data_IF_467740866508
#
_entry.id   IF_467740866508
#
_cell.length_a   1.000
_cell.length_b   1.000
_cell.length_c   1.000
_cell.angle_alpha   90.00
_cell.angle_beta   90.00
_cell.angle_gamma   90.00
#
_symmetry.space_group_name_H-M   'P 1'
#
loop_
_entity.id
_entity.type
_entity.pdbx_description
1 polymer ?
#
# COMPACT_ATOMS: atom_id res chain seq x y z
N UNK A 1 12.06 20.17 -2.86
CA UNK A 1 12.60 20.63 -4.19
C UNK A 1 11.28 20.86 -4.75
N UNK A 2 10.65 21.63 -5.21
CA UNK A 2 9.31 22.09 -6.29
C UNK A 2 9.62 21.65 -7.31
N UNK A 3 8.34 20.63 -8.04
CA UNK A 3 8.06 19.83 -9.00
C UNK A 3 8.19 20.56 -9.98
N UNK A 4 9.06 20.96 -10.95
CA UNK A 4 8.97 21.93 -12.21
C UNK A 4 8.68 20.50 -13.49
N UNK A 5 7.70 21.62 -14.15
CA UNK A 5 6.86 20.37 -15.47
C UNK A 5 7.61 21.60 -16.59
N UNK A 6 7.87 20.98 -17.20
CA UNK A 6 8.09 21.40 -18.77
C UNK A 6 6.96 21.09 -19.66
N UNK A 7 6.09 22.50 -20.08
CA UNK A 7 4.73 22.20 -20.56
C UNK A 7 5.22 22.27 -22.06
N UNK A 8 4.70 21.53 -22.95
CA UNK A 8 4.79 21.51 -24.49
C UNK A 8 3.76 21.59 -25.44
N UNK A 9 3.32 22.78 -26.15
CA UNK A 9 2.05 22.91 -26.63
C UNK A 9 2.01 24.10 -27.52
N UNK A 10 1.85 23.99 -28.86
CA UNK A 10 2.17 25.04 -29.83
C UNK A 10 0.88 26.27 -30.39
N UNK A 11 -0.44 25.60 -29.61
CA UNK A 11 -1.50 26.31 -29.14
C UNK A 11 -1.63 27.15 -28.33
N UNK A 12 -0.80 28.53 -28.64
CA UNK A 12 -1.19 29.89 -27.55
C UNK A 12 -2.09 29.37 -25.97
N UNK A 13 -3.67 29.18 -26.97
CA UNK A 13 -4.69 29.51 -25.81
C UNK A 13 -4.56 28.27 -25.03
N UNK A 14 -4.04 26.77 -25.90
CA UNK A 14 -4.56 25.28 -24.88
C UNK A 14 -3.17 25.63 -23.83
N UNK A 15 -1.63 26.39 -24.41
CA UNK A 15 -0.27 26.09 -23.85
C UNK A 15 -1.01 27.10 -22.26
N UNK A 16 -1.82 28.58 -22.29
CA UNK A 16 -1.83 29.39 -21.49
C UNK A 16 -3.04 28.18 -20.31
N UNK A 17 -3.79 27.40 -20.56
CA UNK A 17 -5.16 27.25 -19.92
C UNK A 17 -4.85 25.85 -19.06
N UNK A 18 -3.09 25.37 -20.01
CA UNK A 18 -2.78 23.97 -19.74
C UNK A 18 -2.08 24.56 -18.03
N UNK A 19 -1.20 25.42 -18.44
CA UNK A 19 -0.29 26.12 -17.68
C UNK A 19 -1.04 26.35 -16.25
N UNK A 20 -2.67 27.25 -16.51
CA UNK A 20 -2.67 27.92 -14.85
C UNK A 20 -3.50 26.15 -14.43
N UNK A 21 -3.86 25.47 -15.37
CA UNK A 21 -4.29 24.45 -14.58
C UNK A 21 -2.86 23.37 -13.39
N UNK A 22 -2.35 23.71 -14.35
CA UNK A 22 -0.63 23.08 -13.26
C UNK A 22 -0.81 23.90 -12.77
N UNK A 23 -0.48 25.50 -11.68
CA UNK A 23 -0.14 26.46 -11.06
C UNK A 23 -1.29 25.75 -10.15
N UNK A 24 -2.41 26.21 -10.35
CA UNK A 24 -4.00 25.32 -9.73
C UNK A 24 -3.71 24.17 -8.77
N UNK A 25 -2.99 23.50 -9.78
CA UNK A 25 -2.45 21.87 -8.77
C UNK A 25 -0.88 22.26 -7.63
N UNK A 26 -0.68 23.19 -8.22
CA UNK A 26 0.82 23.42 -6.99
C UNK A 26 1.65 23.07 -7.76
N UNK A 27 1.71 22.95 -9.10
CA UNK A 27 2.95 22.80 -9.69
C UNK A 27 3.83 24.10 -10.58
N UNK A 28 4.90 24.26 -10.19
CA UNK A 28 5.42 25.02 -11.19
C UNK A 28 5.78 24.26 -12.17
N UNK A 29 5.93 25.34 -13.23
CA UNK A 29 6.41 24.95 -14.95
C UNK A 29 6.88 26.19 -15.71
N UNK A 30 7.03 25.43 -16.95
CA UNK A 30 7.76 26.60 -17.69
C UNK A 30 7.17 25.81 -19.44
N UNK A 31 6.55 26.91 -20.04
CA UNK A 31 5.59 26.32 -20.78
C UNK A 31 6.34 27.05 -22.20
N UNK A 32 6.70 26.01 -23.29
CA UNK A 32 7.38 26.52 -24.70
C UNK A 32 6.51 26.03 -25.70
N UNK A 33 6.55 26.82 -26.84
CA UNK A 33 6.07 26.57 -27.63
C UNK A 33 6.11 25.61 -28.71
N UNK A 34 7.84 25.24 -29.31
CA UNK A 34 8.20 23.93 -29.86
C UNK A 34 8.65 22.90 -29.07
N UNK A 35 8.67 21.64 -29.59
CA UNK A 35 10.02 20.78 -29.18
C UNK A 35 11.58 21.13 -28.96
N UNK A 36 11.95 21.99 -30.51
CA UNK A 36 13.38 22.61 -30.16
C UNK A 36 13.45 23.58 -28.74
N UNK A 37 12.53 24.76 -28.89
CA UNK A 37 12.34 25.50 -27.43
C UNK A 37 12.13 23.71 -26.25
N UNK A 38 11.86 23.16 -26.02
CA UNK A 38 11.58 21.99 -25.26
C UNK A 38 13.18 21.15 -25.41
N UNK A 39 13.68 21.13 -26.11
CA UNK A 39 14.91 20.76 -26.27
C UNK A 39 16.08 21.69 -25.28
N UNK A 40 16.42 22.82 -25.63
CA UNK A 40 17.16 24.06 -25.66
C UNK A 40 16.63 24.67 -23.91
N UNK A 41 15.30 24.17 -23.22
CA UNK A 41 15.33 24.45 -22.17
C UNK A 41 15.44 23.16 -20.83
N UNK A 42 15.32 21.95 -21.24
CA UNK A 42 16.02 20.66 -20.29
C UNK A 42 17.70 20.60 -20.68
N UNK A 43 18.37 21.33 -21.31
CA UNK A 43 19.67 21.40 -21.60
C UNK A 43 20.06 22.54 -20.47
N UNK A 44 19.37 23.71 -20.52
CA UNK A 44 19.87 24.79 -19.19
C UNK A 44 19.21 24.84 -18.40
N UNK A 45 17.74 24.11 -18.00
CA UNK A 45 17.50 23.37 -16.34
C UNK A 45 16.75 22.41 -16.23
N UNK A 46 16.56 21.76 -14.86
CA UNK A 46 15.97 20.60 -14.24
C UNK A 46 14.52 20.44 -14.47
N UNK A 47 14.19 20.01 -14.90
CA UNK A 47 12.98 19.03 -15.32
C UNK A 47 12.47 17.98 -14.51
N UNK A 48 11.05 17.53 -13.72
CA UNK A 48 10.80 16.67 -13.23
C UNK A 48 10.04 15.80 -14.22
N UNK A 49 9.20 16.52 -15.00
CA UNK A 49 8.36 15.23 -16.21
C UNK A 49 8.45 16.51 -17.43
N UNK A 50 8.31 16.13 -18.19
CA UNK A 50 7.76 17.00 -19.65
C UNK A 50 6.49 16.64 -19.98
N UNK A 51 5.83 17.36 -20.23
CA UNK A 51 4.19 17.19 -21.05
C UNK A 51 4.02 17.49 -22.08
N UNK A 52 4.27 16.87 -23.32
CA UNK A 52 4.42 17.08 -24.67
C UNK A 52 2.62 16.94 -25.51
N UNK A 53 2.40 17.76 -25.83
CA UNK A 53 1.47 17.74 -27.44
C UNK A 53 2.44 16.50 -28.41
N UNK A 54 1.51 15.91 -29.28
CA UNK A 54 2.26 14.79 -29.74
C UNK A 54 2.07 15.42 -31.39
N UNK A 55 1.00 16.30 -31.75
CA UNK A 55 0.57 17.05 -33.32
C UNK A 55 1.33 18.21 -32.81
N UNK A 56 2.97 18.92 -33.06
CA UNK A 56 3.08 20.01 -33.55
C UNK A 56 4.15 20.16 -34.74
N UNK A 57 4.20 21.47 -35.37
CA UNK A 57 4.55 22.10 -36.29
C UNK A 57 6.18 21.86 -36.26
N UNK A 58 7.27 21.47 -37.21
CA UNK A 58 8.24 20.67 -37.13
C UNK A 58 8.43 19.48 -36.24
N UNK A 59 9.29 19.50 -35.34
CA UNK A 59 9.43 18.47 -34.59
C UNK A 59 8.03 17.66 -33.90
N UNK A 60 7.59 16.69 -34.13
CA UNK A 60 6.75 16.56 -33.33
C UNK A 60 6.99 15.53 -31.91
N UNK A 61 6.17 15.50 -31.05
CA UNK A 61 5.84 14.90 -29.52
C UNK A 61 6.70 13.36 -29.69
N UNK A 62 6.47 12.52 -30.37
CA UNK A 62 7.26 11.41 -30.93
C UNK A 62 8.96 11.68 -30.76
N UNK A 63 9.14 12.74 -32.18
CA UNK A 63 10.44 12.42 -32.19
C UNK A 63 11.10 13.82 -31.03
N UNK A 64 10.54 14.18 -30.28
CA UNK A 64 10.87 15.25 -28.78
C UNK A 64 11.14 13.76 -28.34
N UNK A 65 10.33 13.12 -27.86
CA UNK A 65 10.39 11.64 -27.00
C UNK A 65 11.36 11.10 -27.41
N UNK A 66 12.07 10.62 -28.31
CA UNK A 66 13.41 10.14 -28.80
C UNK A 66 14.14 10.73 -28.94
N UNK A 67 14.41 11.79 -28.71
CA UNK A 67 15.70 12.78 -28.41
C UNK A 67 15.97 13.19 -26.89
N UNK A 68 14.71 12.94 -26.06
CA UNK A 68 14.91 13.14 -25.16
C UNK A 68 15.33 11.75 -23.83
N UNK A 69 15.10 10.86 -24.63
CA UNK A 69 15.39 9.46 -23.93
C UNK A 69 16.72 8.77 -24.85
N UNK A 70 17.26 9.56 -25.24
CA UNK A 70 18.84 9.30 -25.98
C UNK A 70 19.78 10.16 -25.02
N UNK A 71 19.31 11.43 -24.49
CA UNK A 71 19.87 12.65 -23.97
C UNK A 71 19.50 12.82 -22.29
N UNK A 72 18.62 12.53 -22.22
CA UNK A 72 18.11 12.90 -20.52
C UNK A 72 16.98 11.06 -20.57
N UNK A 73 17.65 10.13 -20.35
CA UNK A 73 16.72 8.65 -20.12
C UNK A 73 15.86 8.87 -18.81
N UNK A 74 16.24 9.30 -17.68
CA UNK A 74 15.80 9.39 -16.61
C UNK A 74 14.43 10.43 -16.07
N UNK A 75 13.97 11.65 -17.61
CA UNK A 75 13.35 12.59 -17.21
C UNK A 75 11.49 11.85 -18.21
N UNK A 76 11.03 11.44 -17.91
CA UNK A 76 9.56 10.68 -17.84
C UNK A 76 9.13 12.43 -19.12
N UNK A 77 8.34 11.54 -19.86
CA UNK A 77 7.64 12.52 -20.64
C UNK A 77 6.34 11.59 -20.93
N UNK A 78 5.28 12.73 -20.85
CA UNK A 78 3.71 12.98 -21.44
C UNK A 78 3.31 13.20 -22.55
N UNK A 79 3.00 11.94 -23.05
CA UNK A 79 2.03 13.04 -24.54
C UNK A 79 0.63 13.60 -24.28
N UNK A 80 0.48 13.74 -24.96
CA UNK A 80 -0.98 14.34 -25.07
C UNK A 80 -1.42 14.22 -26.55
N UNK A 81 -2.58 13.86 -27.05
CA UNK A 81 -3.22 13.92 -28.79
C UNK A 81 -4.48 14.20 -28.67
N UNK A 82 -4.86 14.57 -29.78
CA UNK A 82 -6.29 14.67 -30.14
C UNK A 82 -6.58 13.34 -30.74
N UNK A 83 -6.18 12.40 -30.62
CA UNK A 83 -6.51 11.00 -31.59
C UNK A 83 -6.19 9.83 -30.66
N UNK A 84 -8.13 9.27 -30.65
CA UNK A 84 -7.82 8.01 -29.43
C UNK A 84 -7.33 6.76 -30.42
N UNK A 85 -6.58 6.76 -31.07
CA UNK A 85 -6.09 5.51 -31.83
C UNK A 85 -5.21 4.80 -30.24
N UNK A 86 -5.70 3.16 -30.08
CA UNK A 86 -4.89 2.60 -29.27
C UNK A 86 -3.60 2.43 -29.72
N UNK A 87 -3.13 1.93 -30.73
CA UNK A 87 -2.46 1.60 -31.70
C UNK A 87 -0.91 2.69 -31.35
N UNK A 88 -1.44 3.93 -31.27
CA UNK A 88 -0.22 5.15 -31.50
C UNK A 88 -0.08 5.23 -30.32
N UNK A 89 -0.86 5.07 -29.17
CA UNK A 89 -0.59 5.01 -27.96
C UNK A 89 0.17 4.03 -27.41
N UNK A 90 0.16 3.00 -28.01
CA UNK A 90 0.91 0.87 -27.49
C UNK A 90 2.56 1.63 -27.74
N UNK A 91 2.43 2.35 -29.32
CA UNK A 91 3.77 2.76 -29.95
C UNK A 91 4.03 3.37 -28.91
N UNK A 92 3.75 4.95 -28.62
CA UNK A 92 4.47 5.75 -27.93
C UNK A 92 5.00 5.19 -26.27
N UNK A 93 4.26 4.27 -25.75
CA UNK A 93 4.75 3.40 -24.56
C UNK A 93 5.62 2.45 -24.72
N UNK A 94 5.59 1.99 -26.33
CA UNK A 94 7.01 1.33 -26.41
C UNK A 94 7.92 2.24 -26.71
N UNK A 95 8.23 3.27 -26.94
CA UNK A 95 9.18 4.54 -27.27
C UNK A 95 9.52 4.72 -25.97
N UNK A 96 8.99 4.42 -24.77
CA UNK A 96 9.53 5.15 -23.68
C UNK A 96 8.55 5.95 -22.62
N UNK A 97 7.24 6.39 -23.54
CA UNK A 97 6.67 7.34 -22.98
C UNK A 97 6.51 7.13 -21.63
N UNK A 98 6.30 8.13 -20.19
CA UNK A 98 6.05 7.80 -18.95
C UNK A 98 4.57 7.14 -19.07
N UNK A 99 3.81 8.42 -19.65
CA UNK A 99 1.99 8.23 -20.31
C UNK A 99 1.47 8.62 -21.50
N UNK A 100 -0.29 8.58 -21.73
CA UNK A 100 -0.47 9.12 -22.51
C UNK A 100 -1.84 9.39 -22.25
N UNK A 101 -1.91 10.75 -22.68
CA UNK A 101 -3.34 11.26 -22.42
C UNK A 101 -3.90 11.77 -23.49
N UNK A 102 -5.59 11.43 -24.07
CA UNK A 102 -6.43 12.04 -24.97
C UNK A 102 -6.93 13.22 -25.10
N UNK A 103 -7.01 14.02 -25.57
CA UNK A 103 -7.75 15.39 -25.52
C UNK A 103 -9.55 14.60 -26.32
N UNK A 104 -10.31 15.44 -25.91
CA UNK A 104 -10.27 16.30 -24.64
C UNK A 104 -10.11 15.76 -23.47
N UNK A 105 -9.68 16.33 -22.56
CA UNK A 105 -9.19 15.80 -21.01
C UNK A 105 -9.92 16.61 -19.91
N UNK A 106 -10.67 15.90 -18.45
CA UNK A 106 -10.36 17.04 -17.96
C UNK A 106 -9.48 17.41 -16.83
N UNK A 107 -9.46 18.37 -16.18
CA UNK A 107 -8.27 19.50 -15.54
C UNK A 107 -7.32 18.17 -14.83
N UNK A 108 -8.28 17.34 -14.07
CA UNK A 108 -7.96 16.28 -12.78
C UNK A 108 -6.89 15.22 -13.18
N UNK A 109 -7.52 15.18 -14.63
CA UNK A 109 -7.05 14.39 -15.37
C UNK A 109 -5.22 14.31 -15.54
N UNK A 110 -5.32 15.51 -16.17
CA UNK A 110 -3.74 15.92 -16.56
C UNK A 110 -2.97 16.16 -14.80
N UNK A 111 -3.39 16.65 -14.09
CA UNK A 111 -2.77 16.63 -12.49
C UNK A 111 -2.76 15.82 -11.90
N UNK A 112 -3.11 14.25 -12.15
CA UNK A 112 -3.53 12.91 -11.58
C UNK A 112 -2.05 12.54 -11.99
N UNK A 113 -2.07 12.55 -13.20
CA UNK A 113 -0.82 11.90 -14.53
C UNK A 113 0.58 12.63 -13.63
N UNK A 114 0.44 13.98 -13.75
CA UNK A 114 1.72 15.29 -13.12
C UNK A 114 1.91 14.31 -11.71
N UNK A 115 1.36 14.61 -10.98
CA UNK A 115 1.48 13.93 -9.22
C UNK A 115 1.73 12.56 -9.79
N UNK A 116 1.41 11.60 -10.21
CA UNK A 116 1.99 10.03 -10.71
C UNK A 116 3.48 10.01 -11.18
N UNK A 117 3.64 11.03 -12.13
CA UNK A 117 4.81 10.65 -12.99
C UNK A 117 6.27 11.90 -12.71
N UNK A 118 5.82 12.83 -12.17
CA UNK A 118 6.52 13.83 -11.40
C UNK A 118 6.93 13.33 -9.79
N UNK A 119 5.99 12.99 -9.12
CA UNK A 119 6.21 12.25 -7.75
C UNK A 119 6.96 10.91 -8.01
N UNK A 120 7.30 10.60 -9.41
CA UNK A 120 8.36 9.49 -9.39
C UNK A 120 9.45 9.83 -9.76
N UNK A 121 10.04 10.87 -9.55
CA UNK A 121 11.23 11.66 -8.66
C UNK A 121 11.14 12.00 -7.40
N UNK A 122 10.27 12.22 -6.86
CA UNK A 122 9.67 12.71 -4.97
C UNK A 122 9.84 11.25 -4.99
N UNK A 123 9.18 9.97 -5.42
CA UNK A 123 9.12 9.00 -4.83
C UNK A 123 10.68 7.73 -6.00
N UNK A 124 11.47 8.56 -5.84
CA UNK A 124 12.69 8.24 -5.95
C UNK A 124 13.05 7.79 -4.34
N UNK A 125 12.63 7.95 -3.53
CA UNK A 125 12.59 7.69 -2.11
C UNK A 125 11.88 6.37 -2.30
N UNK A 126 11.04 5.47 -2.84
CA UNK A 126 10.77 3.85 -3.25
C UNK A 126 12.22 3.47 -3.98
N UNK A 127 12.98 4.15 -4.57
CA UNK A 127 14.33 3.35 -5.15
C UNK A 127 15.52 3.66 -4.25
N UNK A 128 15.46 3.75 -2.99
CA UNK A 128 16.51 3.34 -2.11
C UNK A 128 15.77 2.08 -1.29
N UNK A 129 15.97 1.01 -1.48
CA UNK A 129 16.16 -0.63 -1.00
C UNK A 129 15.58 -0.29 0.77
N UNK A 130 15.53 -1.52 1.30
CA UNK A 130 15.24 -1.56 2.50
C UNK A 130 16.22 -0.82 3.19
N UNK A 131 16.03 -0.09 4.66
CA UNK A 131 16.89 0.02 5.49
C UNK A 131 17.50 -0.98 6.23
N UNK A 132 19.01 -1.07 6.08
CA UNK A 132 19.76 -2.03 6.67
C UNK A 132 20.76 -1.12 7.28
N UNK A 133 20.65 -0.73 9.10
CA UNK A 133 21.84 -0.06 9.72
C UNK A 133 22.59 -1.55 10.81
N UNK A 134 21.32 -2.34 11.12
CA UNK A 134 22.02 -3.51 11.42
C UNK A 134 22.65 -4.76 10.53
N UNK A 135 23.76 -5.09 11.72
CA UNK A 135 24.68 -6.25 10.93
C UNK A 135 23.15 -7.44 10.08
N UNK A 136 22.69 -7.61 10.94
CA UNK A 136 22.10 -9.09 10.16
C UNK A 136 20.78 -8.44 9.55
N UNK A 137 20.60 -7.34 9.10
CA UNK A 137 19.81 -6.97 7.96
C UNK A 137 20.31 -6.55 6.40
N UNK A 138 21.87 -6.03 6.73
CA UNK A 138 22.67 -5.93 5.62
C UNK A 138 23.20 -6.92 4.97
N UNK A 139 23.57 -8.29 5.85
CA UNK A 139 24.16 -9.64 5.72
C UNK A 139 22.58 -10.36 4.57
N UNK A 140 21.47 -10.16 5.17
CA UNK A 140 19.86 -10.33 4.31
C UNK A 140 20.51 -9.98 3.11
N UNK A 141 20.27 -8.10 3.07
CA UNK A 141 20.39 -7.60 1.90
C UNK A 141 21.42 -8.05 0.77
N UNK A 142 22.46 -8.15 1.48
CA UNK A 142 23.75 -9.20 0.55
C UNK A 142 23.18 -10.71 0.01
N UNK A 143 22.38 -11.43 1.07
CA UNK A 143 22.15 -12.50 0.21
C UNK A 143 21.39 -12.40 -0.91
N UNK A 144 20.09 -11.57 -0.32
CA UNK A 144 19.12 -11.07 -1.34
C UNK A 144 19.27 -10.43 -2.55
N UNK A 145 20.36 -9.47 -2.59
CA UNK A 145 21.30 -9.36 -4.08
C UNK A 145 21.93 -10.21 -4.93
N UNK A 146 22.51 -11.42 -4.16
CA UNK A 146 23.22 -12.53 -4.54
C UNK A 146 22.38 -13.38 -5.71
N UNK A 147 21.09 -13.50 -4.85
CA UNK A 147 19.84 -14.65 -5.27
C UNK A 147 19.02 -13.79 -6.23
N UNK A 148 19.20 -12.09 -6.72
CA UNK A 148 18.82 -11.48 -7.14
C UNK A 148 19.08 -11.65 -8.89
N UNK A 149 20.43 -12.08 -8.91
CA UNK A 149 21.17 -12.37 -9.75
C UNK A 149 20.58 -13.71 -10.77
N UNK A 150 19.96 -15.06 -9.78
CA UNK A 150 19.17 -16.39 -10.65
C UNK A 150 17.59 -15.99 -10.50
N UNK A 151 17.22 -16.70 -11.82
CA UNK A 151 15.70 -16.70 -11.67
C UNK A 151 15.04 -17.73 -10.70
N UNK A 152 15.68 -18.06 -10.01
CA UNK A 152 15.44 -18.85 -8.98
C UNK A 152 14.22 -18.45 -7.30
N UNK A 153 12.83 -19.44 -7.42
CA UNK A 153 11.85 -18.73 -6.97
C UNK A 153 12.64 -18.61 -5.03
N UNK A 154 12.07 -17.23 -5.15
CA UNK A 154 12.45 -16.58 -3.46
C UNK A 154 10.98 -16.60 -2.33
N UNK A 155 11.39 -17.62 -1.40
CA UNK A 155 10.58 -17.29 0.06
C UNK A 155 10.75 -16.53 0.69
N UNK A 156 10.22 -15.86 1.22
CA UNK A 156 10.66 -14.26 1.95
C UNK A 156 9.46 -14.61 2.95
N UNK A 157 9.81 -14.91 4.53
CA UNK A 157 8.85 -15.12 5.69
C UNK A 157 9.53 -14.11 6.58
N UNK A 158 8.53 -13.45 7.00
CA UNK A 158 8.29 -13.32 8.33
C UNK A 158 7.40 -12.54 8.73
N UNK A 159 7.04 -12.14 9.96
CA UNK A 159 5.79 -11.00 11.06
C UNK A 159 5.19 -10.08 10.12
N UNK A 160 3.95 -10.09 10.16
CA UNK A 160 3.03 -8.72 9.62
C UNK A 160 3.84 -7.43 9.75
N UNK A 161 3.78 -6.71 8.79
CA UNK A 161 3.83 -5.79 8.82
C UNK A 161 5.81 -5.40 9.13
N UNK A 162 6.48 -6.23 8.92
CA UNK A 162 8.12 -6.64 9.02
C UNK A 162 8.61 -5.65 7.52
N UNK A 163 8.11 -5.80 6.33
CA UNK A 163 8.26 -4.84 5.02
C UNK A 163 8.86 -6.02 3.71
N UNK A 164 8.12 -7.08 4.23
CA UNK A 164 8.44 -8.35 2.99
C UNK A 164 8.42 -7.87 1.60
N UNK A 165 6.97 -7.28 1.23
CA UNK A 165 7.14 -6.34 -0.05
C UNK A 165 8.41 -5.81 -0.08
N UNK A 166 8.91 -4.98 0.73
CA UNK A 166 9.85 -3.84 0.61
C UNK A 166 10.95 -4.56 -0.23
N UNK A 167 11.53 -6.24 0.22
CA UNK A 167 12.35 -6.83 0.52
C UNK A 167 12.26 -7.34 -1.41
N UNK A 168 11.13 -8.12 -1.68
CA UNK A 168 10.62 -8.26 -2.31
C UNK A 168 10.57 -7.43 -3.93
N UNK A 169 10.58 -6.04 -3.95
CA UNK A 169 10.66 -5.06 -4.57
C UNK A 169 12.27 -5.08 -4.84
N UNK A 170 13.02 -4.85 -3.80
CA UNK A 170 14.67 -5.12 -3.44
C UNK A 170 15.26 -5.86 -4.61
N UNK A 171 14.46 -7.24 -4.63
CA UNK A 171 15.17 -8.29 -5.16
C UNK A 171 14.97 -8.06 -7.10
N UNK A 172 14.16 -7.71 -6.65
CA UNK A 172 13.29 -7.17 -8.34
C UNK A 172 14.37 -6.35 -8.97
N UNK A 173 14.46 -5.23 -8.33
CA UNK A 173 15.45 -4.21 -8.69
C UNK A 173 16.90 -4.36 -8.65
N UNK A 174 17.85 -5.36 -7.90
CA UNK A 174 18.87 -5.81 -8.06
C UNK A 174 19.16 -7.43 -9.10
N UNK A 175 17.99 -7.46 -10.21
CA UNK A 175 17.72 -8.71 -10.75
C UNK A 175 18.05 -7.96 -12.35
N UNK A 176 18.59 -9.10 -13.25
CA UNK A 176 18.56 -8.59 -14.93
C UNK A 176 17.02 -8.48 -15.10
N UNK A 177 15.80 -8.26 -14.50
CA UNK A 177 14.45 -7.88 -14.41
C UNK A 177 13.41 -6.31 -14.17
N UNK A 178 15.11 -5.92 -13.60
CA UNK A 178 14.95 -4.64 -12.81
C UNK A 178 13.84 -3.60 -14.11
N UNK A 179 14.25 -4.21 -15.15
CA UNK A 179 13.49 -2.63 -16.06
C UNK A 179 12.06 -3.62 -16.28
N UNK A 180 11.81 -4.66 -16.40
CA UNK A 180 10.71 -5.23 -16.68
C UNK A 180 9.46 -5.15 -15.74
N UNK A 181 8.27 -5.32 -15.78
CA UNK A 181 6.70 -5.54 -15.05
C UNK A 181 7.14 -6.09 -13.81
N UNK A 182 6.71 -5.50 -12.27
CA UNK A 182 6.74 -5.74 -10.65
C UNK A 182 5.28 -6.10 -11.20
N UNK A 183 4.45 -7.17 -11.18
CA UNK A 183 3.69 -7.19 -10.80
C UNK A 183 2.96 -7.91 -9.07
N UNK A 184 2.67 -7.22 -8.34
CA UNK A 184 1.91 -7.71 -6.84
C UNK A 184 0.87 -7.92 -6.90
N UNK A 185 0.15 -9.58 -6.37
CA UNK A 185 -0.84 -9.61 -5.52
C UNK A 185 -0.83 -9.73 -4.28
N UNK A 186 -2.13 -9.82 -3.26
CA UNK A 186 -2.12 -9.87 -2.01
C UNK A 186 -3.38 -11.00 -2.22
N UNK A 187 -2.69 -12.39 -2.28
CA UNK A 187 -4.15 -13.42 -1.91
C UNK A 187 -5.02 -13.42 -0.94
N UNK A 188 -4.48 -12.80 0.66
CA UNK A 188 -5.62 -12.72 1.24
C UNK A 188 -6.40 -11.29 1.24
N UNK A 189 -6.13 -10.77 0.57
CA UNK A 189 -7.09 -9.55 -0.06
C UNK A 189 -8.26 -9.82 -0.49
N UNK A 190 -8.28 -10.89 -1.83
CA UNK A 190 -8.75 -11.42 -2.62
C UNK A 190 -9.65 -11.99 -2.52
N UNK A 191 -10.85 -12.24 -2.41
CA UNK A 191 -12.47 -13.26 -2.04
C UNK A 191 -11.67 -14.43 -3.16
N UNK A 192 -12.00 -15.64 -2.38
CA UNK A 192 -11.44 -17.11 -3.16
C UNK A 192 -11.90 -17.17 -4.51
N UNK A 193 -13.28 -17.22 -5.01
CA UNK A 193 -13.96 -17.18 -6.29
C UNK A 193 -13.41 -15.81 -6.88
N UNK A 194 -12.55 -15.14 -6.79
CA UNK A 194 -12.51 -13.79 -7.29
C UNK A 194 -10.73 -14.17 -7.86
N UNK A 195 -10.06 -14.81 -6.84
CA UNK A 195 -9.26 -15.07 -7.01
C UNK A 195 -8.34 -16.01 -8.10
N UNK A 196 -9.03 -17.07 -8.42
CA UNK A 196 -8.51 -17.76 -9.41
C UNK A 196 -8.61 -17.40 -10.63
N UNK A 197 -9.82 -16.14 -11.15
CA UNK A 197 -10.13 -15.59 -12.10
C UNK A 197 -8.98 -14.57 -12.10
N UNK A 198 -8.67 -13.45 -11.67
CA UNK A 198 -7.49 -12.49 -11.06
C UNK A 198 -6.23 -12.74 -11.28
N UNK A 199 -5.41 -14.25 -11.12
CA UNK A 199 -4.27 -14.94 -11.23
C UNK A 199 -4.07 -15.27 -12.47
N UNK A 200 -5.40 -15.81 -12.79
CA UNK A 200 -4.90 -17.28 -13.99
C UNK A 200 -5.67 -16.39 -15.61
N UNK A 201 -6.58 -15.26 -15.07
CA UNK A 201 -7.11 -14.93 -16.04
C UNK A 201 -8.30 -15.67 -16.60
N UNK A 202 -9.44 -14.87 -17.52
CA UNK A 202 -10.84 -15.64 -17.73
C UNK A 202 -11.24 -15.44 -19.27
N UNK A 203 -11.68 -16.47 -19.84
CA UNK A 203 -12.11 -16.49 -21.24
C UNK A 203 -13.37 -15.77 -21.11
N UNK A 204 -13.50 -15.26 -22.36
CA UNK A 204 -15.57 -14.47 -21.78
C UNK A 204 -16.31 -16.05 -21.91
N UNK A 205 -17.31 -15.46 -20.95
CA UNK A 205 -18.58 -16.57 -20.50
C UNK A 205 -17.53 -17.83 -19.56
N UNK A 206 -16.59 -17.73 -18.75
CA UNK A 206 -16.47 -18.25 -17.73
C UNK A 206 -16.65 -18.39 -16.88
N UNK A 207 -17.52 -17.97 -15.76
CA UNK A 207 -18.65 -17.93 -14.99
C UNK A 207 -19.46 -16.64 -15.26
N UNK A 208 -20.71 -16.66 -14.00
CA UNK A 208 -21.88 -15.50 -14.59
C UNK A 208 -20.69 -14.01 -14.27
N UNK A 209 -21.04 -13.53 -15.47
CA UNK A 209 -20.72 -11.72 -14.83
C UNK A 209 -19.46 -11.93 -15.94
N UNK A 210 -18.32 -12.72 -16.58
CA UNK A 210 -17.51 -13.16 -17.01
C UNK A 210 -17.73 -12.38 -19.36
N UNK A 211 -17.76 -11.50 -19.23
CA UNK A 211 -18.69 -10.28 -20.02
C UNK A 211 -17.67 -10.68 -21.53
N UNK A 212 -16.05 -10.22 -21.39
CA UNK A 212 -14.99 -10.19 -22.05
C UNK A 212 -14.09 -10.84 -21.26
N UNK A 213 -13.26 -11.77 -22.42
CA UNK A 213 -11.53 -12.51 -22.04
C UNK A 213 -10.70 -11.08 -21.05
N UNK A 214 -10.36 -11.79 -19.91
CA UNK A 214 -9.16 -10.78 -18.92
C UNK A 214 -8.04 -11.55 -18.96
N UNK A 215 -6.88 -10.89 -19.27
CA UNK A 215 -5.32 -11.10 -18.63
C UNK A 215 -5.48 -11.68 -17.37
N UNK A 216 -4.65 -12.64 -16.88
CA UNK A 216 -4.48 -12.64 -15.17
C UNK A 216 -3.26 -12.03 -15.12
N UNK A 217 -2.82 -12.27 -13.76
CA UNK A 217 -1.51 -11.63 -13.49
C UNK A 217 -0.51 -12.27 -13.41
N UNK A 218 -0.57 -13.67 -13.97
CA UNK A 218 0.30 -14.20 -14.89
C UNK A 218 0.62 -13.56 -15.90
N UNK A 219 0.04 -13.41 -16.64
CA UNK A 219 -0.20 -12.87 -18.08
C UNK A 219 1.04 -11.45 -17.91
N UNK A 220 0.34 -10.92 -16.91
CA UNK A 220 0.97 -9.07 -16.84
C UNK A 220 2.40 -9.45 -15.97
N UNK A 221 2.66 -10.44 -15.49
CA UNK A 221 4.12 -10.34 -15.82
C UNK A 221 5.16 -10.66 -16.51
N UNK A 222 4.38 -11.03 -17.10
CA UNK A 222 5.11 -11.74 -18.73
C UNK A 222 6.37 -10.54 -19.14
N UNK A 223 7.60 -11.62 -18.86
CA UNK A 223 9.30 -11.23 -18.97
C UNK A 223 9.39 -10.67 -17.62
N UNK A 224 8.88 -10.37 -16.29
CA UNK A 224 9.20 -9.89 -15.16
C UNK A 224 9.05 -10.44 -14.30
N UNK A 225 8.54 -9.79 -13.42
CA UNK A 225 8.24 -10.83 -12.04
C UNK A 225 6.88 -10.75 -11.40
N UNK A 226 6.49 -11.37 -10.62
CA UNK A 226 5.40 -11.85 -10.28
C UNK A 226 5.67 -11.98 -8.51
N UNK A 227 4.78 -11.27 -7.52
CA UNK A 227 5.14 -11.72 -6.25
C UNK A 227 3.55 -11.50 -5.67
N UNK A 228 3.70 -13.00 -4.92
CA UNK A 228 2.47 -13.46 -4.48
C UNK A 228 2.44 -13.53 -3.07
N UNK A 229 2.03 -12.04 -2.30
CA UNK A 229 2.18 -11.82 -1.29
C UNK A 229 0.90 -12.66 -0.30
N UNK A 230 1.57 -12.94 0.95
CA UNK A 230 0.66 -13.82 2.20
C UNK A 230 0.07 -15.11 0.58
N UNK A 231 0.77 -15.96 0.27
CA UNK A 231 0.70 -17.20 -0.41
C UNK A 231 -0.10 -18.03 0.91
N UNK A 232 0.21 -18.37 2.11
CA UNK A 232 -0.39 -19.07 2.67
C UNK A 232 -1.96 -18.65 2.37
N UNK A 233 -2.21 -18.27 2.47
CA UNK A 233 -3.53 -17.81 2.52
C UNK A 233 -4.53 -18.53 1.19
N UNK A 234 -3.70 -18.97 0.21
CA UNK A 234 -4.01 -19.52 -1.01
C UNK A 234 -4.57 -20.58 -0.49
N UNK A 235 -6.54 -20.32 -0.78
CA UNK A 235 -7.31 -21.91 -1.18
C UNK A 235 -6.41 -23.23 -1.59
N UNK A 236 -6.63 -24.28 -1.21
CA UNK A 236 -5.61 -25.73 -1.68
C UNK A 236 -5.98 -26.29 -3.09
N UNK A 237 -7.33 -25.86 -3.38
CA UNK A 237 -7.72 -25.93 -5.07
C UNK A 237 -6.50 -25.12 -6.15
N UNK A 238 -6.64 -24.17 -5.75
CA UNK A 238 -5.83 -23.16 -6.51
C UNK A 238 -4.00 -23.41 -5.86
N UNK A 239 -3.89 -24.33 -5.22
CA UNK A 239 -2.24 -24.33 -4.69
C UNK A 239 -1.91 -25.13 -6.18
N UNK A 240 -2.97 -26.47 -6.33
CA UNK A 240 -2.74 -27.38 -6.78
C UNK A 240 -2.32 -26.43 -8.44
N UNK A 241 -3.12 -26.11 -8.75
CA UNK A 241 -3.14 -24.93 -10.02
C UNK A 241 -1.91 -24.10 -10.30
N UNK A 242 -1.12 -23.83 -9.17
CA UNK A 242 -0.01 -22.32 -8.99
C UNK A 242 1.09 -23.66 -8.95
N UNK A 243 0.73 -24.81 -8.52
CA UNK A 243 1.82 -25.84 -8.56
C UNK A 243 2.37 -25.98 -10.29
N UNK A 244 1.40 -26.71 -10.99
CA UNK A 244 1.35 -26.79 -12.65
C UNK A 244 1.98 -25.50 -13.11
N UNK A 245 1.94 -24.33 -13.21
CA UNK A 245 2.12 -23.36 -13.95
C UNK A 245 3.50 -22.66 -13.12
N UNK A 246 4.00 -23.20 -11.73
CA UNK A 246 5.67 -23.46 -11.88
C UNK A 246 6.37 -24.45 -12.20
N UNK A 247 5.85 -25.47 -12.57
CA UNK A 247 6.06 -26.48 -13.28
C UNK A 247 6.37 -26.48 -14.56
N UNK A 248 5.29 -26.44 -15.28
CA UNK A 248 5.21 -26.24 -17.19
C UNK A 248 5.37 -24.93 -17.27
N UNK A 249 5.65 -23.88 -16.55
CA UNK A 249 5.81 -22.43 -17.15
C UNK A 249 4.50 -22.19 -18.31
N UNK A 250 3.81 -22.41 -18.25
CA UNK A 250 2.36 -22.21 -19.08
C UNK A 250 1.10 -21.53 -18.26
N UNK A 251 0.19 -21.24 -18.29
CA UNK A 251 -1.08 -20.93 -17.70
C UNK A 251 -2.25 -21.10 -18.95
N UNK A 252 -3.44 -21.56 -18.02
CA UNK A 252 -4.28 -21.58 -18.73
C UNK A 252 -5.47 -20.93 -18.06
N UNK A 253 -6.53 -20.18 -19.06
CA UNK A 253 -7.49 -19.13 -18.28
C UNK A 253 -8.21 -19.82 -17.84
N UNK A 254 -9.42 -19.64 -17.00
CA UNK A 254 -10.57 -19.92 -16.61
C UNK A 254 -11.09 -20.22 -17.78
N UNK A 255 -12.09 -21.58 -17.93
CA UNK A 255 -12.99 -21.84 -18.68
C UNK A 255 -12.13 -22.01 -20.52
N UNK A 256 -11.00 -21.51 -20.61
CA UNK A 256 -10.51 -21.65 -21.48
C UNK A 256 -9.32 -23.01 -21.86
N UNK A 257 -8.91 -23.54 -22.52
CA UNK A 257 -7.66 -24.76 -22.96
C UNK A 257 -6.83 -24.39 -23.77
N UNK A 258 -5.96 -23.59 -24.29
CA UNK A 258 -5.31 -22.67 -24.71
C UNK A 258 -4.27 -22.56 -23.63
N UNK A 259 -3.02 -23.21 -23.64
CA UNK A 259 -1.98 -22.98 -22.68
C UNK A 259 -1.24 -21.76 -23.67
N UNK A 260 -0.95 -20.48 -22.03
CA UNK A 260 -0.07 -19.58 -22.93
C UNK A 260 0.97 -19.61 -21.85
N UNK A 261 2.66 -19.63 -22.75
CA UNK A 261 4.15 -19.54 -22.03
C UNK A 261 4.24 -18.86 -21.46
N UNK A 262 4.65 -18.71 -20.30
CA UNK A 262 5.55 -17.90 -19.30
C UNK A 262 6.91 -17.74 -18.82
N UNK A 263 7.13 -16.11 -19.50
CA UNK A 263 8.78 -16.13 -18.80
C UNK A 263 8.56 -15.56 -17.99
N UNK A 264 8.29 -16.03 -16.58
CA UNK A 264 8.32 -15.03 -15.73
C UNK A 264 9.09 -15.26 -14.39
N UNK A 265 9.53 -14.43 -13.48
CA UNK A 265 10.21 -14.94 -12.63
C UNK A 265 9.13 -14.81 -10.92
N UNK A 266 8.90 -15.84 -9.96
CA UNK A 266 7.85 -16.11 -8.98
C UNK A 266 8.79 -15.75 -7.38
N UNK A 267 8.08 -14.82 -6.30
CA UNK A 267 8.83 -14.56 -5.40
C UNK A 267 7.12 -14.57 -4.29
N UNK A 268 7.38 -15.13 -3.61
CA UNK A 268 6.58 -15.42 -2.49
C UNK A 268 6.71 -15.03 -0.81
N UNK A 269 5.35 -14.53 -0.26
CA UNK A 269 5.79 -13.76 0.74
C UNK A 269 4.63 -14.48 1.84
N UNK A 270 5.10 -14.54 3.08
CA UNK A 270 4.27 -15.40 3.98
C UNK A 270 4.68 -14.92 5.61
N UNK A 271 3.64 -14.52 6.63
CA UNK A 271 3.52 -14.27 7.87
C UNK A 271 3.36 -15.46 8.50
N UNK A 272 2.91 -16.75 7.95
CA UNK A 272 2.85 -18.08 8.68
C UNK A 272 4.05 -18.82 8.96
N UNK A 273 3.87 -19.93 9.53
CA UNK A 273 4.96 -21.22 9.59
C UNK A 273 4.33 -21.68 8.10
N UNK A 274 5.22 -22.10 7.75
CA UNK A 274 4.94 -22.55 6.05
C UNK A 274 4.88 -24.44 6.56
N UNK A 275 6.06 -25.25 7.80
CA UNK A 275 6.36 -25.99 7.65
C UNK A 275 4.74 -26.63 8.84
N UNK A 276 4.44 -25.88 9.60
CA UNK A 276 3.11 -26.22 10.85
C UNK A 276 1.65 -26.37 9.58
N UNK A 277 1.70 -25.14 8.50
CA UNK A 277 0.85 -25.15 7.68
C UNK A 277 0.90 -26.43 6.43
N UNK A 278 1.83 -26.92 6.59
CA UNK A 278 2.12 -28.01 5.57
C UNK A 278 1.37 -29.48 6.63
N UNK A 279 1.93 -29.27 7.59
CA UNK A 279 2.02 -30.26 8.70
C UNK A 279 0.13 -30.55 9.59
N UNK A 280 -0.41 -29.59 9.18
CA UNK A 280 -1.91 -28.91 9.21
C UNK A 280 -2.84 -29.48 7.90
N UNK A 281 -2.28 -29.60 7.21
CA UNK A 281 -2.62 -29.91 5.75
C UNK A 281 -3.67 -28.85 5.20
N UNK A 282 -3.06 -27.39 5.14
CA UNK A 282 -3.60 -26.36 5.00
C UNK A 282 -2.83 -25.92 3.68
N UNK A 283 -1.34 -26.44 3.67
CA UNK A 283 -0.64 -25.89 2.40
C UNK A 283 0.13 -27.49 1.18
N UNK A 284 0.13 -27.53 0.61
CA UNK A 284 0.73 -28.69 -0.12
C UNK A 284 2.08 -28.57 0.01
N UNK A 285 2.59 -29.57 0.55
CA UNK A 285 3.83 -29.67 0.44
C UNK A 285 4.91 -29.39 -0.65
N UNK A 286 4.34 -30.01 -1.68
CA UNK A 286 5.03 -30.15 -3.13
C UNK A 286 5.39 -28.76 -3.67
N UNK A 287 4.16 -27.74 -3.72
CA UNK A 287 4.24 -26.41 -3.82
C UNK A 287 5.13 -25.67 -2.89
N UNK A 288 4.97 -26.36 -1.21
CA UNK A 288 6.04 -25.44 -0.48
C UNK A 288 7.66 -25.65 -0.64
N UNK A 289 7.92 -27.47 -1.38
CA UNK A 289 9.36 -27.14 -1.86
C UNK A 289 9.43 -26.22 -2.83
N UNK A 290 8.81 -26.28 -4.01
CA UNK A 290 8.87 -25.55 -5.41
C UNK A 290 8.65 -23.91 -5.06
N UNK A 291 8.43 -23.40 -4.08
CA UNK A 291 8.37 -21.82 -3.40
C UNK A 291 9.62 -21.81 -2.72
N UNK A 292 10.21 -22.57 -1.93
CA UNK A 292 10.68 -22.28 -1.02
C UNK A 292 12.32 -23.09 -1.78
N UNK A 293 12.63 -22.83 -2.69
CA UNK A 293 13.84 -22.89 -3.01
C UNK A 293 15.05 -21.67 -2.87
N UNK A 294 14.77 -20.57 -2.25
CA UNK A 294 15.56 -19.89 -1.66
C UNK A 294 14.86 -19.32 -0.68
N UNK A 295 14.54 -19.57 0.61
CA UNK A 295 14.47 -19.06 1.64
C UNK A 295 14.86 -18.16 2.36
N UNK A 296 14.23 -16.48 2.40
CA UNK A 296 14.68 -15.39 3.10
C UNK A 296 13.76 -15.34 4.25
N UNK A 297 14.77 -15.45 5.85
CA UNK A 297 13.34 -14.56 6.53
C UNK A 297 14.14 -13.50 7.19
N UNK A 298 13.06 -12.37 7.20
CA UNK A 298 12.82 -10.70 7.40
C UNK A 298 12.38 -10.39 9.21
N UNK A 299 13.56 -10.31 9.59
CA UNK A 299 13.68 -10.39 11.09
C UNK A 299 12.42 -9.24 11.92
N UNK A 300 11.90 -9.71 12.71
CA UNK A 300 10.81 -8.34 13.25
C UNK A 300 11.52 -7.05 13.50
N UNK A 301 10.98 -6.24 14.20
CA UNK A 301 11.66 -4.85 14.00
C UNK A 301 12.57 -4.85 15.33
N UNK A 302 12.24 -5.29 16.37
CA UNK A 302 12.75 -5.80 17.61
C UNK A 302 13.89 -6.73 17.75
N UNK A 303 13.97 -7.29 16.90
CA UNK A 303 15.57 -8.29 16.67
C UNK A 303 16.62 -7.12 15.89
N UNK A 304 16.21 -5.99 15.12
CA UNK A 304 16.51 -5.44 14.39
C UNK A 304 16.78 -3.62 15.27
N UNK A 305 16.86 -3.74 16.40
CA UNK A 305 17.11 -2.53 16.75
C UNK A 305 17.62 -1.02 16.13
N UNK A 306 19.03 -1.57 15.83
CA UNK A 306 19.80 -0.78 15.05
C UNK A 306 18.94 0.12 13.57
N UNK A 307 17.79 -0.89 13.03
CA UNK A 307 17.08 0.08 11.71
C UNK A 307 16.63 1.00 12.21
N UNK A 308 16.00 0.99 13.67
CA UNK A 308 14.21 1.60 14.04
C UNK A 308 14.75 3.11 13.85
N UNK A 309 15.87 3.76 14.03
CA UNK A 309 15.64 5.30 14.01
C UNK A 309 16.05 6.02 12.57
N UNK A 310 17.02 5.17 12.10
CA UNK A 310 17.23 5.50 10.38
C UNK A 310 15.69 5.30 9.44
N UNK A 311 14.85 3.81 9.91
CA UNK A 311 14.03 3.41 9.65
C UNK A 311 12.49 4.88 9.61
N UNK A 312 12.55 4.76 11.22
CA UNK A 312 12.07 6.29 11.63
C UNK A 312 11.91 7.65 10.83
N UNK A 313 13.06 8.30 10.71
CA UNK A 313 13.45 9.19 10.28
C UNK A 313 13.47 9.41 8.62
N UNK A 314 13.01 7.69 7.79
CA UNK A 314 13.07 8.04 6.30
C UNK A 314 11.43 8.11 6.29
N UNK A 315 11.11 7.41 6.61
CA UNK A 315 9.19 7.24 7.43
C UNK A 315 8.75 9.13 7.11
N UNK A 316 9.16 9.51 8.56
CA UNK A 316 8.89 10.84 8.84
C UNK A 316 9.22 11.77 7.54
N UNK A 317 10.55 11.73 6.99
CA UNK A 317 10.63 12.42 5.75
C UNK A 317 9.79 12.30 5.03
N UNK A 318 9.60 10.91 4.18
CA UNK A 318 8.11 10.64 3.16
C UNK A 318 6.98 11.06 4.15
N UNK A 319 6.62 11.40 5.45
CA UNK A 319 5.05 12.13 5.44
C UNK A 319 5.36 13.27 5.75
N UNK A 320 6.68 14.15 6.18
CA UNK A 320 6.68 15.50 5.77
C UNK A 320 6.23 15.79 4.35
N UNK A 321 6.71 15.21 3.84
CA UNK A 321 7.07 15.67 2.53
C UNK A 321 5.82 15.33 1.79
N UNK A 322 4.60 14.34 1.62
CA UNK A 322 3.17 13.84 1.06
C UNK A 322 2.47 15.06 1.88
N UNK A 323 2.51 15.24 3.83
CA UNK A 323 1.80 16.34 4.04
C UNK A 323 1.78 18.14 3.29
N UNK A 324 2.87 18.17 2.86
CA UNK A 324 3.54 19.54 2.72
C UNK A 324 4.09 20.58 4.19
N UNK A 325 4.39 19.30 4.86
CA UNK A 325 4.59 20.21 6.07
C UNK A 325 5.69 20.86 6.10
N UNK A 326 6.11 21.67 7.07
CA UNK A 326 7.26 22.35 7.66
C UNK A 326 7.99 20.40 8.20
N UNK A 327 9.66 21.18 7.65
CA UNK A 327 10.96 19.86 8.54
C UNK A 327 10.63 19.78 10.12
N UNK A 328 10.42 18.20 10.34
CA UNK A 328 9.66 18.10 11.82
C UNK A 328 11.15 17.39 12.09
N UNK A 329 11.56 17.37 13.52
CA UNK A 329 12.68 16.71 14.19
C UNK A 329 12.67 15.28 15.44
N UNK A 330 12.70 14.37 15.73
CA UNK A 330 12.88 13.77 16.64
C UNK A 330 13.45 14.45 17.76
N UNK A 331 12.81 14.41 19.07
CA UNK A 331 13.58 14.72 20.49
C UNK A 331 14.22 13.53 20.67
N UNK A 332 15.43 13.63 21.29
CA UNK A 332 16.43 12.88 22.03
C UNK A 332 15.21 11.80 22.85
N UNK A 333 14.47 12.42 23.36
CA UNK A 333 13.46 11.41 24.30
C UNK A 333 12.12 10.94 23.58
N UNK A 334 11.97 11.31 22.79
CA UNK A 334 11.22 10.37 21.02
C UNK A 334 11.98 9.23 20.67
N UNK A 335 13.55 9.49 20.37
CA UNK A 335 14.42 8.54 19.67
C UNK A 335 14.53 7.29 20.61
N UNK A 336 14.60 7.94 22.12
CA UNK A 336 14.91 6.95 23.23
C UNK A 336 13.32 5.96 23.43
N UNK A 337 12.06 6.85 23.18
CA UNK A 337 11.34 5.87 23.34
C UNK A 337 10.88 4.82 22.21
N UNK A 338 11.37 4.92 20.87
CA UNK A 338 11.22 4.07 19.53
C UNK A 338 12.20 3.10 19.83
N UNK A 339 13.66 3.30 20.11
CA UNK A 339 14.38 2.43 20.69
C UNK A 339 13.78 1.22 21.77
N UNK A 340 13.23 1.76 22.59
CA UNK A 340 12.95 1.14 23.22
C UNK A 340 11.74 -0.16 23.64
N UNK A 341 10.78 0.21 22.84
CA UNK A 341 9.38 -0.42 21.81
C UNK A 341 9.67 -1.30 21.05
N UNK A 342 9.09 -2.31 21.96
CA UNK A 342 9.00 -4.21 21.25
C UNK A 342 7.85 -4.02 19.87
N UNK A 343 7.60 -2.93 18.91
CA UNK A 343 6.85 -2.83 17.73
C UNK A 343 6.57 -4.16 17.57
N UNK A 344 5.26 -4.37 18.17
CA UNK A 344 4.60 -5.83 17.83
C UNK A 344 3.77 -5.81 15.69
N UNK A 345 3.70 -4.60 15.67
CA UNK A 345 2.81 -4.50 14.54
C UNK A 345 4.08 -4.25 13.26
N UNK A 346 5.69 -4.33 13.86
CA UNK A 346 6.69 -3.69 13.13
C UNK A 346 6.58 -2.60 12.06
N UNK A 347 7.12 -2.43 11.09
CA UNK A 347 7.24 -1.26 10.66
C UNK A 347 5.89 -0.21 10.31
N UNK A 348 4.67 -1.32 9.91
CA UNK A 348 3.79 -0.64 10.03
C UNK A 348 2.96 0.00 10.80
N UNK A 349 3.17 -0.75 11.98
CA UNK A 349 3.09 0.11 13.63
C UNK A 349 3.92 1.17 13.98
N UNK A 350 5.34 1.47 13.36
CA UNK A 350 5.74 2.49 13.79
C UNK A 350 5.69 3.44 12.43
N UNK A 351 5.49 3.03 11.13
CA UNK A 351 4.93 3.96 10.08
C UNK A 351 3.55 4.87 10.39
N UNK A 352 2.46 4.00 11.26
CA UNK A 352 1.10 4.67 11.52
C UNK A 352 0.79 5.90 12.86
N UNK A 353 2.38 5.17 14.04
CA UNK A 353 2.82 5.67 15.56
C UNK A 353 3.52 7.13 14.99
N UNK A 354 4.31 7.12 13.75
CA UNK A 354 5.13 8.62 13.24
C UNK A 354 3.70 9.24 12.38
N UNK A 355 2.63 8.79 12.02
CA UNK A 355 2.22 9.68 11.16
C UNK A 355 1.24 10.21 12.04
N UNK A 356 0.73 9.72 13.04
CA UNK A 356 -0.17 10.50 14.77
C UNK A 356 0.70 11.37 15.21
N UNK A 357 2.16 10.95 15.15
CA UNK A 357 2.91 11.84 15.95
C UNK A 357 3.28 13.41 15.29
N UNK A 358 3.19 12.83 14.05
CA UNK A 358 3.43 14.32 12.95
C UNK A 358 2.14 15.08 13.08
N UNK A 359 1.00 14.69 13.29
CA UNK A 359 -0.73 15.56 13.39
C UNK A 359 -0.89 16.29 14.43
N UNK A 360 0.13 15.23 15.77
CA UNK A 360 -0.28 15.72 17.15
C UNK A 360 0.98 16.75 17.65
N UNK A 361 2.39 16.98 16.74
CA UNK A 361 2.88 17.29 17.35
C UNK A 361 2.98 19.10 17.23
N UNK A 362 3.85 19.86 18.29
CA UNK A 362 3.41 21.51 18.28
C UNK A 362 5.28 21.94 17.44
N UNK A 363 5.39 23.18 17.34
CA UNK A 363 6.73 24.06 16.78
C UNK A 363 7.35 22.68 16.55
N UNK A 364 7.38 22.28 15.36
CA UNK A 364 8.18 21.25 14.53
C UNK A 364 8.91 20.26 15.62
N UNK A 365 9.01 19.83 16.48
CA UNK A 365 9.26 18.43 17.26
C UNK A 365 8.46 17.62 17.80
N UNK A 366 8.69 16.86 17.43
CA UNK A 366 8.04 15.29 17.56
C UNK A 366 8.78 15.00 19.60
N UNK A 367 7.91 14.73 20.47
CA UNK A 367 8.08 14.37 21.46
C UNK A 367 8.07 12.99 22.21
N UNK A 368 7.99 12.32 23.16
CA UNK A 368 8.20 10.95 23.22
C UNK A 368 6.53 11.03 23.56
N UNK A 369 5.85 11.97 24.03
CA UNK A 369 4.55 12.18 24.48
C UNK A 369 3.51 11.93 23.26
N UNK A 370 3.66 12.40 22.08
CA UNK A 370 3.26 12.45 21.06
C UNK A 370 2.95 11.07 20.19
N UNK A 371 3.66 10.05 21.05
CA UNK A 371 3.31 8.74 20.14
C UNK A 371 2.53 7.98 20.50
N UNK A 372 1.82 8.12 21.53
CA UNK A 372 0.77 7.43 22.42
C UNK A 372 0.99 5.87 22.15
N UNK A 373 1.53 5.33 22.91
CA UNK A 373 2.25 3.98 22.64
C UNK A 373 1.70 3.18 23.46
N UNK A 374 0.96 2.16 23.38
CA UNK A 374 -0.29 1.20 23.82
C UNK A 374 0.87 1.08 25.31
N UNK A 375 0.85 1.42 26.48
CA UNK A 375 1.47 1.01 27.64
C UNK A 375 1.96 2.62 28.19
N UNK A 376 2.33 3.79 27.35
CA UNK A 376 2.32 5.09 28.28
C UNK A 376 1.56 6.07 27.88
N UNK A 377 0.16 5.93 28.27
CA UNK A 377 -0.70 7.05 28.92
C UNK A 377 -0.69 7.40 30.39
N UNK A 378 0.09 7.98 30.85
CA UNK A 378 -0.42 8.58 31.93
C UNK A 378 -1.71 9.61 31.82
N UNK A 379 -2.68 9.27 31.96
CA UNK A 379 -3.55 9.90 32.38
C UNK A 379 -3.16 10.76 33.46
N UNK A 380 -2.28 11.62 33.09
CA UNK A 380 -1.99 12.77 34.12
C UNK A 380 -2.06 14.06 33.86
N UNK A 381 -2.54 14.80 32.93
CA UNK A 381 -2.70 15.62 32.81
C UNK A 381 -4.27 16.68 32.96
N UNK A 382 -5.10 16.33 33.50
CA UNK A 382 -6.29 17.33 34.07
C UNK A 382 -5.81 17.38 35.41
N UNK A 383 -5.77 18.53 35.73
CA UNK A 383 -5.94 18.82 37.51
C UNK A 383 -6.93 18.34 38.13
N UNK A 384 -7.32 17.55 39.10
CA UNK A 384 -8.45 17.55 39.38
C UNK A 384 -9.16 18.85 40.57
N UNK A 385 -10.14 19.31 40.26
CA UNK A 385 -10.97 20.13 41.26
C UNK A 385 -11.39 19.18 42.04
N UNK A 386 -10.79 19.38 43.71
CA UNK A 386 -11.18 18.55 44.51
C UNK A 386 -12.70 18.15 44.73
N UNK A 387 -11.95 16.99 45.19
CA UNK A 387 -13.11 15.60 46.07
C UNK A 387 -13.08 15.42 47.56
N UNK A 388 -13.92 15.46 48.33
CA UNK A 388 -13.70 15.35 49.49
C UNK A 388 -13.92 13.23 49.89
N UNK A 389 -13.76 13.11 50.95
CA UNK A 389 -12.78 12.00 51.08
C UNK A 389 -13.63 10.65 51.09
N UNK A 390 -12.65 9.46 51.63
CA UNK A 390 -12.99 7.92 50.86
C UNK A 390 -13.39 7.20 52.22
N UNK A 391 -14.01 6.02 51.64
CA UNK A 391 -14.55 4.97 51.94
C UNK A 391 -13.41 3.99 51.24
N UNK A 392 -12.68 3.15 52.34
CA UNK A 392 -12.08 1.73 51.51
C UNK A 392 -12.91 0.93 52.29
N UNK A 393 -12.80 -0.24 50.85
CA UNK A 393 -12.97 -1.67 50.88
C UNK A 393 -12.49 -2.49 49.75
N UNK A 394 -11.69 -3.61 50.23
CA UNK A 394 -10.77 -3.80 49.71
C UNK A 394 -11.43 -5.28 48.92
N UNK A 395 -10.26 -5.55 47.75
CA UNK A 395 -10.11 -7.15 47.05
C UNK A 395 -10.95 -7.76 46.45
N UNK A 396 -10.83 -8.17 45.48
CA UNK A 396 -11.39 -9.24 44.47
C UNK A 396 -11.33 -9.69 42.88
N UNK A 397 -10.25 -9.92 42.84
CA UNK A 397 -10.36 -11.12 41.80
C UNK A 397 -10.18 -10.84 40.11
N UNK A 398 -9.43 -10.87 39.16
CA UNK A 398 -9.11 -10.56 37.92
C UNK A 398 -10.67 -11.62 36.71
N UNK A 399 -11.04 -10.26 36.39
CA UNK A 399 -11.70 -10.80 34.90
C UNK A 399 -11.58 -9.90 34.00
N UNK A 400 -11.40 -10.33 32.95
CA UNK A 400 -10.60 -9.51 32.08
C UNK A 400 -11.72 -8.22 31.26
N UNK A 401 -10.71 -7.21 31.21
CA UNK A 401 -10.85 -5.84 30.40
C UNK A 401 -12.31 -6.14 29.12
N UNK A 402 -12.33 -7.29 28.31
CA UNK A 402 -13.33 -7.66 27.53
C UNK A 402 -14.90 -7.68 28.01
N UNK A 403 -15.04 -8.32 29.56
CA UNK A 403 -16.44 -8.93 30.02
C UNK A 403 -16.38 -7.62 30.74
N UNK A 404 -16.15 -6.65 31.44
CA UNK A 404 -16.60 -5.28 31.93
C UNK A 404 -16.89 -4.09 31.01
N UNK A 405 -16.38 -4.58 30.10
CA UNK A 405 -16.71 -3.51 28.48
C UNK A 405 -18.31 -3.83 28.09
N UNK A 406 -18.45 -5.26 27.97
CA UNK A 406 -19.64 -5.92 27.76
C UNK A 406 -21.00 -5.59 28.86
N UNK A 407 -20.76 -5.87 29.84
CA UNK A 407 -21.75 -5.75 31.20
C UNK A 407 -21.86 -4.17 31.72
N UNK A 408 -20.80 -3.11 31.59
CA UNK A 408 -21.67 -2.04 30.99
C UNK A 408 -21.98 -1.54 29.53
N UNK A 409 -22.12 -2.07 28.39
CA UNK A 409 -23.03 -2.11 27.33
C UNK A 409 -24.16 -2.36 27.76
N UNK A 410 -24.56 -3.89 28.25
CA UNK A 410 -25.80 -4.49 28.43
C UNK A 410 -26.35 -3.65 29.58
N UNK A 411 -25.96 -2.70 30.86
CA UNK A 411 -26.13 -2.28 31.41
C UNK A 411 -26.79 -0.83 30.92
N UNK A 412 -26.01 -0.48 30.23
CA UNK A 412 -26.64 0.90 29.45
C UNK A 412 -28.05 0.72 28.45
N UNK A 413 -28.10 -0.64 27.55
CA UNK A 413 -29.27 -0.87 27.00
C UNK A 413 -30.63 -0.93 27.48
N UNK A 414 -30.39 -1.70 29.13
CA UNK A 414 -31.35 -2.17 30.38
C UNK A 414 -31.72 -0.84 30.32
N UNK A 415 -31.06 0.27 30.83
CA UNK A 415 -31.36 1.47 31.28
C UNK A 415 -32.18 2.60 30.30
N UNK A 416 -31.64 2.35 28.80
CA UNK A 416 -32.53 3.25 28.30
C UNK A 416 -33.89 2.34 27.96
N UNK A 417 -33.82 1.13 27.59
CA UNK A 417 -34.75 0.54 27.77
C UNK A 417 -36.39 1.07 28.69
N UNK A 418 -35.44 0.83 30.33
CA UNK A 418 -36.06 1.25 31.50
C UNK A 418 -36.79 2.86 31.02
N UNK A 419 -35.81 3.59 30.99
CA UNK A 419 -36.33 4.68 30.46
C UNK A 419 -37.71 5.32 29.55
N UNK A 420 -37.30 4.50 28.46
CA UNK A 420 -38.24 4.09 27.95
C UNK A 420 -39.50 3.73 27.36
N UNK A 421 -39.85 2.68 28.60
CA UNK A 421 -40.72 1.94 28.93
C UNK A 421 -41.07 0.59 28.18
N UNK A 422 -40.06 0.12 27.61
CA UNK A 422 -39.94 -1.01 26.72
C UNK A 422 -39.79 -1.02 25.34
N UNK A 423 -40.00 0.74 25.36
CA UNK A 423 -40.14 0.49 23.41
C UNK A 423 -39.01 0.40 22.92
N UNK A 424 -38.92 -0.49 21.91
CA UNK A 424 -37.33 -1.05 21.13
C UNK A 424 -37.45 -0.04 20.23
N UNK A 425 -37.85 1.05 20.23
CA UNK A 425 -37.61 2.09 18.54
C UNK A 425 -37.32 3.15 19.07
N UNK A 426 -38.21 3.32 19.84
CA UNK A 426 -37.37 4.82 21.19
C UNK A 426 -36.25 4.72 21.29
N UNK A 427 -35.79 3.39 21.84
CA UNK A 427 -34.61 3.14 22.63
C UNK A 427 -33.52 2.78 21.55
N UNK A 428 -33.27 2.41 20.35
CA UNK A 428 -32.43 2.50 19.65
C UNK A 428 -32.08 3.65 18.80
N UNK A 429 -32.81 4.96 18.59
CA UNK A 429 -33.14 5.74 18.25
C UNK A 429 -32.14 6.70 19.54
N UNK A 430 -32.70 6.54 20.45
CA UNK A 430 -31.64 7.44 22.05
C UNK A 430 -30.21 6.77 22.06
N UNK A 431 -30.13 5.39 21.65
CA UNK A 431 -28.45 4.40 21.37
C UNK A 431 -27.92 5.29 20.66
N UNK A 432 -28.60 5.50 19.54
CA UNK A 432 -27.89 6.09 18.25
C UNK A 432 -27.96 4.87 16.92
N UNK A 433 -28.52 3.33 16.88
CA UNK A 433 -28.01 2.44 17.14
C UNK A 433 -29.23 2.00 15.98
N UNK A 434 -29.32 1.42 15.25
CA UNK A 434 -30.11 0.49 13.85
C UNK A 434 -31.36 -0.40 15.09
N UNK A 435 -32.31 -0.52 14.73
CA UNK A 435 -33.31 -1.64 15.53
C UNK A 435 -33.10 -3.08 15.33
N UNK A 436 -32.14 -2.87 14.61
CA UNK A 436 -31.77 -4.35 13.84
C UNK A 436 -30.54 -5.09 14.89
N UNK A 437 -29.58 -4.11 14.89
CA UNK A 437 -28.69 -3.70 15.95
C UNK A 437 -28.57 -4.06 17.04
N UNK A 438 -29.96 -3.26 17.84
CA UNK A 438 -30.85 -3.50 19.36
C UNK A 438 -31.19 -4.92 19.49
N UNK A 439 -32.18 -5.67 18.39
CA UNK A 439 -32.38 -6.86 18.67
C UNK A 439 -31.43 -7.74 18.51
N UNK A 440 -30.53 -7.95 17.75
CA UNK A 440 -28.90 -8.43 17.72
C UNK A 440 -28.26 -8.66 19.42
N UNK A 441 -28.14 -7.66 19.64
CA UNK A 441 -27.42 -7.17 21.08
C UNK A 441 -28.63 -7.71 21.99
N UNK A 442 -29.96 -7.71 22.42
CA UNK A 442 -30.52 -8.43 23.00
C UNK A 442 -30.89 -9.65 23.28
N UNK A 443 -30.30 -10.39 21.74
CA UNK A 443 -30.51 -11.85 21.57
C UNK A 443 -29.14 -11.80 22.63
N UNK A 444 -27.94 -11.64 22.14
CA UNK A 444 -26.46 -11.93 22.99
C UNK A 444 -26.56 -11.35 24.34
N UNK A 445 -27.65 -10.99 25.25
CA UNK A 445 -27.99 -10.84 26.66
C UNK A 445 -28.35 -11.91 26.98
N UNK A 446 -29.60 -12.25 26.22
CA UNK A 446 -30.22 -13.46 26.67
C UNK A 446 -29.22 -15.08 26.82
N UNK A 447 -28.66 -14.97 25.43
CA UNK A 447 -27.27 -15.76 25.41
C UNK A 447 -26.64 -15.96 26.46
N UNK A 448 -26.40 -14.98 26.83
CA UNK A 448 -25.54 -14.34 28.34
C UNK A 448 -26.13 -14.79 29.40
N UNK A 449 -27.33 -15.28 29.21
CA UNK A 449 -28.26 -15.73 30.76
C UNK A 449 -28.78 -14.62 31.39
N UNK A 450 -28.75 -13.51 30.61
CA UNK A 450 -29.54 -12.14 31.53
C UNK A 450 -30.86 -12.07 30.97
N UNK A 451 -31.85 -12.12 31.77
CA UNK A 451 -33.50 -11.93 31.39
C UNK A 451 -33.69 -10.70 31.25
N UNK A 452 -33.52 -9.93 30.33
CA UNK A 452 -33.93 -8.91 30.12
C UNK A 452 -35.71 -8.13 30.19
N UNK A 453 -36.51 -9.28 30.08
CA UNK A 453 -38.27 -9.12 30.53
C UNK A 453 -37.88 -8.64 31.93
N UNK A 454 -37.31 -10.08 33.02
CA UNK A 454 -37.23 -9.42 34.71
C UNK A 454 -36.61 -8.68 34.77
N UNK A 455 -35.32 -8.12 34.02
CA UNK A 455 -34.97 -6.61 34.69
C UNK A 455 -35.57 -5.47 33.90
N UNK A 456 -36.46 -5.51 33.55
CA UNK A 456 -37.45 -4.46 32.89
C UNK A 456 -38.53 -3.86 33.49
N UNK A 457 -39.37 -5.04 34.59
CA UNK A 457 -39.94 -5.06 35.14
C UNK A 457 -39.94 -5.28 36.76
N UNK A 458 -38.90 -5.20 37.19
CA UNK A 458 -38.15 -5.85 38.76
C UNK A 458 -37.86 -4.86 39.53
#
# INVERSE_FOLDING_TARGET
MVIKVLLVEDDRVLRQALGDTLEIGGFAYHAVGSAEEALQAVDDDTYSLVVSDVNMPGMDGHQLLARLRRHHPHLPVLLMTAHAAVERAVEAMRQGAADYLVKPFEPKALLSLVERHAAGRLGASDAEGPVACEPASRQLLELAARVARSDSTVLISGESGTGKEVLARYIHQQSPRATQPFVAINCAAIPDNMLEATLFGHEKGAFTGAIAAQAGKFEQAEGGTLLLDEISEMPLGLQAKLLRVLQEREVERVGGRKPIALDIRVLATTNRDMAGEVAAGRFREDLYYRLSVFPLAWQPLRERSGDILPLAERLLARHVAKMKHAPVRLSAAAQACLQAYAWPGNVRELDNALQRALILQQGGVIEAADFCLAGAIPLSAVAPLAAPPAVVEEAGDSAGLGDDMRRHEFQMIIDTLRAERGRRKEAAERLGISPRTLRYKLAQMRDAGLDVEASLYG
#
